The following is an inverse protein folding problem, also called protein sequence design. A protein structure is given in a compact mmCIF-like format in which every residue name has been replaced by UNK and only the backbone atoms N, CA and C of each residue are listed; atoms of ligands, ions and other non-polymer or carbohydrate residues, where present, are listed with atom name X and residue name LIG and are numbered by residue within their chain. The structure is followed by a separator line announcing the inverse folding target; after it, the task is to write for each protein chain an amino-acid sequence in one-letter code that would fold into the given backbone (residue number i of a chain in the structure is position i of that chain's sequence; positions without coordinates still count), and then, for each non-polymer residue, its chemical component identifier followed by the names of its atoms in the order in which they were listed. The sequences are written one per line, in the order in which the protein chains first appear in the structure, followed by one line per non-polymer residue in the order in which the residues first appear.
data_IF_540770565461
#
_entry.id   IF_540770565461
#
_cell.length_a   1.000
_cell.length_b   1.000
_cell.length_c   1.000
_cell.angle_alpha   90.00
_cell.angle_beta   90.00
_cell.angle_gamma   90.00
#
_symmetry.space_group_name_H-M   'P 1'
#
loop_
_entity.id
_entity.type
_entity.pdbx_description
1 polymer ?
#
# COMPACT_ATOMS: atom_id res chain seq x y z
N UNK A 1 -32.20 -76.47 38.66
CA UNK A 1 -32.78 -77.74 38.28
C UNK A 1 -33.80 -76.37 37.22
N UNK A 2 -33.68 -76.48 35.59
CA UNK A 2 -34.99 -75.64 35.00
C UNK A 2 -34.03 -74.25 34.29
N UNK A 3 -33.64 -74.63 33.21
CA UNK A 3 -33.28 -73.65 31.84
C UNK A 3 -34.69 -74.01 31.33
N UNK A 4 -35.56 -72.61 30.81
CA UNK A 4 -35.73 -71.94 29.87
C UNK A 4 -34.93 -71.42 28.59
N UNK A 5 -35.17 -72.32 27.55
CA UNK A 5 -34.73 -72.32 26.58
C UNK A 5 -35.07 -71.33 25.57
N UNK A 6 -34.74 -71.24 24.53
CA UNK A 6 -35.42 -70.50 23.12
C UNK A 6 -35.30 -69.03 22.54
N UNK A 7 -34.83 -68.58 22.15
CA UNK A 7 -34.11 -68.38 20.81
C UNK A 7 -35.00 -67.80 19.86
N UNK A 8 -33.60 -66.66 18.61
CA UNK A 8 -34.09 -65.93 17.65
C UNK A 8 -35.05 -64.78 17.37
N UNK A 9 -34.45 -63.93 17.18
CA UNK A 9 -33.86 -63.54 15.46
C UNK A 9 -33.23 -62.12 15.94
N UNK A 10 -32.00 -61.92 14.95
CA UNK A 10 -31.21 -61.29 14.36
C UNK A 10 -32.59 -60.11 13.87
N UNK A 11 -32.58 -58.81 13.55
CA UNK A 11 -32.93 -58.50 12.78
C UNK A 11 -31.89 -56.90 12.97
N UNK A 12 -31.05 -56.98 12.06
CA UNK A 12 -30.15 -55.50 11.29
C UNK A 12 -31.10 -54.51 11.65
N UNK A 13 -30.43 -53.45 12.23
CA UNK A 13 -30.30 -52.24 11.42
C UNK A 13 -28.49 -51.52 11.95
N UNK A 14 -27.66 -52.26 10.85
CA UNK A 14 -26.62 -51.80 10.57
C UNK A 14 -25.98 -50.96 9.51
N UNK A 15 -26.97 -49.64 9.90
CA UNK A 15 -27.04 -48.56 8.99
C UNK A 15 -26.44 -47.37 9.60
N UNK A 16 -25.74 -46.79 10.42
CA UNK A 16 -25.13 -45.93 11.02
C UNK A 16 -23.64 -45.45 10.92
N UNK A 17 -22.91 -46.04 10.02
CA UNK A 17 -21.75 -46.04 9.58
C UNK A 17 -21.20 -46.11 8.10
N UNK A 18 -22.11 -45.38 7.40
CA UNK A 18 -22.00 -45.27 5.80
C UNK A 18 -22.03 -43.76 5.86
N UNK A 19 -22.41 -43.07 6.76
CA UNK A 19 -22.60 -41.39 6.54
C UNK A 19 -21.72 -40.19 6.71
N UNK A 20 -20.13 -41.04 6.83
CA UNK A 20 -18.93 -40.68 6.93
C UNK A 20 -18.34 -40.56 5.71
N UNK A 21 -18.44 -41.15 4.86
CA UNK A 21 -17.53 -41.63 3.87
C UNK A 21 -18.01 -40.66 2.35
N UNK A 22 -18.39 -40.05 1.79
CA UNK A 22 -18.29 -38.96 0.82
C UNK A 22 -18.64 -37.52 1.42
N UNK A 23 -18.38 -36.91 2.59
CA UNK A 23 -18.10 -35.35 2.56
C UNK A 23 -17.20 -35.19 1.83
N UNK A 24 -16.45 -35.55 0.73
CA UNK A 24 -15.90 -34.31 0.20
C UNK A 24 -16.25 -32.98 0.26
N UNK A 25 -14.98 -32.51 1.36
CA UNK A 25 -15.08 -30.86 1.21
C UNK A 25 -14.99 -30.83 0.31
N UNK A 26 -15.92 -30.61 -0.66
CA UNK A 26 -15.82 -29.30 -1.52
C UNK A 26 -15.02 -27.96 -0.71
N UNK A 27 -13.94 -28.00 -0.55
CA UNK A 27 -13.29 -26.14 -0.59
C UNK A 27 -14.09 -25.89 -2.11
N UNK A 28 -14.98 -24.89 -2.07
CA UNK A 28 -15.14 -24.45 -2.86
C UNK A 28 -13.71 -23.11 -2.56
N UNK A 29 -13.09 -23.41 -3.66
CA UNK A 29 -12.32 -22.16 -3.93
C UNK A 29 -13.36 -20.66 -3.79
N UNK A 30 -13.83 -20.32 -2.90
CA UNK A 30 -14.28 -18.89 -3.15
C UNK A 30 -13.12 -18.28 -3.63
N UNK A 31 -13.35 -17.73 -5.42
CA UNK A 31 -12.32 -16.78 -5.95
C UNK A 31 -12.67 -15.50 -5.26
N UNK A 32 -11.53 -15.42 -4.19
CA UNK A 32 -11.32 -13.98 -3.78
C UNK A 32 -10.82 -13.23 -5.12
N UNK A 33 -11.46 -12.79 -4.94
CA UNK A 33 -10.91 -11.52 -6.36
C UNK A 33 -10.22 -10.54 -5.22
N UNK A 34 -8.89 -11.01 -6.21
CA UNK A 34 -7.82 -9.97 -5.33
C UNK A 34 -6.23 -10.60 -5.82
N UNK A 35 -5.33 -9.86 -5.49
CA UNK A 35 -4.34 -10.30 -6.39
C UNK A 35 -3.53 -10.88 -4.87
N UNK A 36 -2.86 -11.86 -4.82
CA UNK A 36 -2.55 -13.05 -3.62
C UNK A 36 -0.79 -13.41 -4.05
N UNK A 37 0.18 -13.07 -2.72
CA UNK A 37 1.74 -13.47 -3.11
C UNK A 37 1.98 -14.86 -2.38
N UNK A 38 2.13 -15.83 -2.66
CA UNK A 38 2.63 -16.89 -2.17
C UNK A 38 3.77 -17.00 -1.68
N UNK A 39 4.14 -17.28 -0.47
CA UNK A 39 5.31 -17.16 0.16
C UNK A 39 6.26 -18.56 0.17
N UNK A 40 7.52 -18.91 0.73
CA UNK A 40 7.97 -20.05 0.10
C UNK A 40 7.65 -21.16 1.51
N UNK A 41 6.92 -20.50 2.12
CA UNK A 41 6.20 -21.12 3.37
C UNK A 41 4.49 -21.52 2.98
N UNK A 42 4.61 -21.35 1.70
CA UNK A 42 3.25 -21.65 0.95
C UNK A 42 1.85 -20.92 1.87
N UNK A 43 2.61 -19.65 2.79
CA UNK A 43 1.64 -18.60 3.23
C UNK A 43 0.62 -17.86 1.92
N UNK A 44 -0.44 -17.58 1.57
CA UNK A 44 -1.01 -16.53 1.52
C UNK A 44 -1.37 -15.07 1.93
N UNK A 45 -0.99 -14.36 1.01
CA UNK A 45 -0.83 -12.62 1.54
C UNK A 45 -1.38 -11.92 0.87
N UNK A 46 -2.35 -11.15 1.15
CA UNK A 46 -3.59 -10.05 -0.12
C UNK A 46 -2.70 -9.39 -0.10
N UNK A 47 -2.28 -9.01 -1.62
CA UNK A 47 -2.07 -8.16 -2.38
C UNK A 47 -3.01 -6.78 -2.63
N UNK A 48 -3.14 -5.67 -2.34
CA UNK A 48 -3.43 -4.24 -2.43
C UNK A 48 -4.11 -4.23 -4.42
N UNK A 49 -5.32 -4.79 -4.54
CA UNK A 49 -5.85 -4.57 -5.46
C UNK A 49 -5.43 -4.12 -7.12
N UNK A 50 -4.59 -2.71 -6.90
CA UNK A 50 -4.60 -1.68 -7.47
C UNK A 50 -2.97 -2.16 -7.86
N UNK A 51 -2.46 -3.41 -7.49
CA UNK A 51 -1.01 -3.96 -7.60
C UNK A 51 -0.95 -4.98 -8.57
N UNK A 52 -2.43 -5.52 -9.06
CA UNK A 52 -2.34 -6.55 -9.91
C UNK A 52 -1.71 -5.99 -11.38
N UNK A 53 -1.07 -6.92 -11.53
CA UNK A 53 -0.57 -6.69 -12.90
C UNK A 53 0.91 -5.95 -12.99
N UNK A 54 1.13 -5.68 -12.12
CA UNK A 54 3.05 -4.64 -11.87
C UNK A 54 4.23 -6.11 -11.57
N UNK A 55 3.68 -7.08 -11.65
CA UNK A 55 4.27 -8.55 -11.25
C UNK A 55 4.79 -9.15 -12.92
N UNK A 56 4.63 -8.47 -13.64
CA UNK A 56 4.26 -9.59 -15.06
C UNK A 56 5.75 -9.02 -15.74
N UNK A 57 6.40 -8.06 -15.28
CA UNK A 57 7.79 -7.91 -15.92
C UNK A 57 8.59 -8.44 -15.27
N UNK A 58 9.65 -8.99 -15.41
CA UNK A 58 10.85 -10.09 -15.34
C UNK A 58 11.16 -9.56 -14.32
N UNK A 59 10.87 -10.77 -12.86
CA UNK A 59 11.03 -9.83 -11.24
C UNK A 59 12.65 -10.54 -11.43
N UNK A 60 13.67 -9.46 -11.34
CA UNK A 60 14.90 -9.85 -11.24
C UNK A 60 15.25 -9.74 -9.46
N UNK A 61 14.11 -9.23 -8.67
CA UNK A 61 14.42 -9.33 -7.27
C UNK A 61 12.77 -8.87 -6.29
N UNK A 62 11.67 -9.87 -5.96
CA UNK A 62 10.93 -9.48 -5.21
C UNK A 62 10.81 -8.59 -4.24
N UNK A 63 11.95 -9.02 -3.38
CA UNK A 63 12.23 -8.41 -1.85
C UNK A 63 12.97 -7.35 -2.49
N UNK A 64 13.76 -6.72 -2.89
CA UNK A 64 13.63 -4.86 -3.60
C UNK A 64 12.48 -4.55 -3.95
N UNK A 65 11.23 -4.77 -4.43
CA UNK A 65 9.86 -4.50 -4.78
C UNK A 65 9.06 -4.31 -3.79
N UNK A 66 8.83 -5.33 -2.80
CA UNK A 66 8.48 -4.95 -1.50
C UNK A 66 9.33 -4.10 -0.98
N UNK A 67 10.25 -3.95 -0.29
CA UNK A 67 10.62 -3.00 0.24
C UNK A 67 10.51 -1.72 -0.56
N UNK A 68 10.69 -1.04 -1.72
CA UNK A 68 10.40 -0.24 -2.04
C UNK A 68 8.68 0.45 -1.99
N UNK A 69 8.08 -0.66 -2.19
CA UNK A 69 6.29 -0.58 -1.83
C UNK A 69 5.96 -0.11 -0.17
N UNK A 70 6.77 -0.88 0.68
CA UNK A 70 6.74 -0.67 1.74
C UNK A 70 7.00 0.73 2.28
N UNK A 71 8.76 1.60 1.81
CA UNK A 71 8.87 2.97 1.74
C UNK A 71 7.79 3.63 0.83
N UNK A 72 7.12 3.40 -0.26
CA UNK A 72 5.79 4.20 -0.64
C UNK A 72 4.81 4.41 0.37
N UNK A 73 4.44 3.32 0.72
CA UNK A 73 2.85 3.15 1.49
C UNK A 73 3.71 4.06 2.89
N UNK A 74 4.42 3.88 3.49
CA UNK A 74 5.31 5.03 4.64
C UNK A 74 5.50 6.37 4.07
N UNK A 75 5.89 6.41 3.09
CA UNK A 75 5.71 7.86 2.92
C UNK A 75 4.14 8.62 2.29
N UNK A 76 3.23 7.78 2.22
CA UNK A 76 1.65 8.30 1.79
C UNK A 76 1.27 8.49 3.05
N UNK A 77 1.27 7.87 4.37
CA UNK A 77 1.22 7.94 5.71
C UNK A 77 2.01 9.02 6.18
N UNK A 78 3.05 9.31 5.76
CA UNK A 78 3.71 10.95 6.62
C UNK A 78 2.97 11.63 5.94
N UNK A 79 3.10 11.76 4.24
CA UNK A 79 2.31 13.01 3.73
C UNK A 79 1.20 13.51 4.36
N UNK A 80 0.41 12.34 4.28
CA UNK A 80 -1.36 12.61 5.57
C UNK A 80 -0.90 13.56 6.63
N UNK A 81 -0.40 12.64 7.38
CA UNK A 81 0.26 13.02 8.45
C UNK A 81 0.62 14.66 8.60
N UNK A 82 1.26 15.01 7.72
CA UNK A 82 1.60 16.39 7.21
C UNK A 82 0.45 17.39 6.69
N UNK A 83 0.05 16.72 6.06
CA UNK A 83 -1.70 17.59 5.22
C UNK A 83 -2.31 17.73 6.92
N UNK A 84 -2.30 17.01 7.55
CA UNK A 84 -3.68 16.83 8.60
C UNK A 84 -2.96 17.89 9.77
N UNK A 85 -1.60 18.04 10.03
CA UNK A 85 -1.16 18.87 10.66
C UNK A 85 -1.35 20.83 10.26
N UNK A 86 -1.97 21.06 8.91
CA UNK A 86 -2.14 22.05 8.53
C UNK A 86 -3.37 22.77 8.96
N UNK A 87 -3.31 23.83 9.64
CA UNK A 87 -4.27 24.94 11.00
C UNK A 87 -4.89 25.04 9.74
N UNK A 88 -4.76 25.40 8.36
CA UNK A 88 -5.72 26.21 7.58
C UNK A 88 -6.69 24.84 6.71
N UNK A 89 -8.09 25.10 6.89
CA UNK A 89 -8.94 24.07 6.95
C UNK A 89 -8.76 23.62 5.29
N UNK A 90 -8.98 24.99 4.23
CA UNK A 90 -8.81 24.59 2.86
C UNK A 90 -7.92 24.22 2.31
N UNK A 91 -6.84 24.61 2.68
CA UNK A 91 -5.45 24.02 2.36
C UNK A 91 -5.04 22.87 2.47
N UNK A 92 -5.56 22.29 4.00
CA UNK A 92 -5.73 21.14 4.72
C UNK A 92 -6.79 19.77 3.65
N UNK A 93 -7.73 20.42 3.22
CA UNK A 93 -8.42 19.70 2.59
C UNK A 93 -7.66 19.53 1.08
N UNK A 94 -7.24 20.87 0.40
CA UNK A 94 -6.67 20.09 -0.74
C UNK A 94 -5.58 19.52 -0.70
N UNK A 95 -4.92 19.75 0.11
CA UNK A 95 -3.21 18.86 0.36
C UNK A 95 -3.97 17.27 0.18
N UNK A 96 -5.09 16.89 1.68
CA UNK A 96 -5.88 15.86 1.28
C UNK A 96 -6.43 15.21 0.41
N UNK A 97 -7.05 15.88 -0.48
CA UNK A 97 -7.40 15.29 -1.98
C UNK A 97 -6.34 15.09 -2.60
N UNK A 98 -5.16 16.04 -2.92
CA UNK A 98 -4.33 15.44 -3.65
C UNK A 98 -3.63 14.06 -3.31
N UNK A 99 -3.30 13.97 -2.43
CA UNK A 99 -3.23 12.19 -2.04
C UNK A 99 -4.09 11.30 -2.38
N UNK A 100 -5.29 11.39 -2.01
CA UNK A 100 -6.39 11.18 -2.23
C UNK A 100 -6.47 10.53 -3.89
N UNK A 101 -6.31 11.07 -4.61
CA UNK A 101 -6.88 11.10 -6.25
C UNK A 101 -5.79 10.55 -6.58
N UNK A 102 -4.26 11.03 -6.20
CA UNK A 102 -3.24 10.84 -7.56
C UNK A 102 -2.06 10.02 -6.66
N UNK A 103 -2.31 9.21 -5.41
CA UNK A 103 -0.72 8.95 -4.24
C UNK A 103 0.61 8.31 -5.36
N UNK A 104 0.11 7.66 -6.13
CA UNK A 104 1.54 7.35 -7.02
C UNK A 104 2.02 8.76 -7.75
N UNK A 105 1.72 9.47 -8.11
CA UNK A 105 1.82 10.79 -8.76
C UNK A 105 2.77 11.29 -7.55
N UNK A 106 1.92 11.56 -6.32
CA UNK A 106 3.11 12.45 -5.22
C UNK A 106 4.04 11.70 -4.95
N UNK A 107 4.31 10.10 -4.52
CA UNK A 107 5.44 9.70 -4.44
C UNK A 107 6.22 9.76 -5.87
N UNK A 108 6.10 9.77 -7.27
CA UNK A 108 6.82 9.69 -8.38
C UNK A 108 7.67 11.56 -8.68
N UNK A 109 6.59 12.36 -8.05
CA UNK A 109 6.98 13.59 -7.61
C UNK A 109 7.99 13.82 -6.66
N UNK A 110 8.33 13.44 -5.57
CA UNK A 110 8.84 13.41 -4.52
C UNK A 110 10.35 12.50 -5.06
N UNK A 111 10.42 11.24 -6.07
CA UNK A 111 11.49 10.67 -6.63
C UNK A 111 12.45 11.18 -7.54
N UNK A 112 11.58 12.24 -8.03
CA UNK A 112 12.38 13.60 -8.79
C UNK A 112 13.16 14.59 -8.44
N UNK A 113 12.43 15.31 -7.26
CA UNK A 113 13.55 15.66 -6.40
C UNK A 113 14.63 15.17 -5.59
N UNK A 114 14.64 13.65 -5.76
CA UNK A 114 15.53 12.99 -5.52
C UNK A 114 16.85 13.40 -6.36
N UNK A 115 15.73 12.47 -7.69
CA UNK A 115 17.42 12.47 -9.05
C UNK A 115 17.87 14.21 -8.99
N UNK A 116 16.85 14.95 -8.87
CA UNK A 116 17.59 16.43 -8.54
C UNK A 116 18.56 16.68 -7.66
N UNK A 117 18.86 16.18 -6.68
CA UNK A 117 19.83 16.42 -5.68
C UNK A 117 20.86 15.94 -6.08
N UNK A 118 20.83 13.79 -6.91
CA UNK A 118 21.80 13.08 -7.43
C UNK A 118 22.44 13.98 -8.64
N UNK A 119 21.47 15.16 -9.11
CA UNK A 119 22.33 15.84 -10.20
C UNK A 119 23.53 16.71 -9.92
N UNK A 120 23.62 17.08 -8.30
CA UNK A 120 24.14 17.93 -8.17
C UNK A 120 23.02 19.44 -7.84
N UNK A 121 22.05 19.25 -7.82
CA UNK A 121 20.97 20.77 -7.88
C UNK A 121 20.73 20.70 -6.08
N UNK A 122 21.38 21.92 -5.61
CA UNK A 122 20.69 22.17 -4.03
C UNK A 122 19.50 22.54 -3.89
N UNK A 123 19.27 22.45 -2.40
CA UNK A 123 18.03 23.22 -1.82
C UNK A 123 17.30 23.96 -2.47
N UNK A 124 18.17 25.13 -2.17
CA UNK A 124 17.71 26.74 -2.53
C UNK A 124 17.11 26.43 -4.24
N UNK A 125 17.83 26.14 -4.82
CA UNK A 125 17.60 25.97 -6.48
C UNK A 125 16.60 25.65 -7.02
N UNK A 126 16.20 24.14 -6.11
CA UNK A 126 15.02 23.48 -6.47
C UNK A 126 13.81 24.26 -6.30
N UNK A 127 14.01 24.76 -4.70
CA UNK A 127 12.48 25.87 -4.01
C UNK A 127 12.68 26.48 -4.75
N UNK A 128 13.39 27.40 -5.82
CA UNK A 128 13.20 28.62 -6.56
C UNK A 128 12.62 28.49 -7.68
N UNK A 129 13.51 27.41 -8.74
CA UNK A 129 12.57 26.33 -9.76
C UNK A 129 11.03 26.19 -9.61
N UNK A 130 10.68 25.59 -8.88
CA UNK A 130 9.35 24.84 -8.43
C UNK A 130 8.39 26.20 -7.80
N UNK A 131 8.65 27.09 -7.17
CA UNK A 131 8.46 28.37 -6.77
C UNK A 131 7.65 28.89 -7.87
N UNK A 132 8.62 29.36 -8.85
CA UNK A 132 8.69 30.17 -10.29
C UNK A 132 7.43 29.53 -11.20
N UNK A 133 7.09 28.20 -10.99
CA UNK A 133 6.23 27.63 -12.13
C UNK A 133 4.78 27.97 -10.96
N UNK A 134 4.79 28.28 -10.25
CA UNK A 134 3.43 28.77 -9.27
C UNK A 134 3.38 30.06 -9.42
N UNK A 135 4.43 31.35 -9.84
CA UNK A 135 4.49 32.72 -9.81
C UNK A 135 2.69 33.22 -10.49
N UNK A 136 2.62 32.34 -11.54
CA UNK A 136 1.28 32.38 -12.72
C UNK A 136 0.34 32.51 -11.70
N UNK A 137 0.50 31.51 -10.89
CA UNK A 137 -1.16 31.85 -9.60
C UNK A 137 -1.54 33.01 -9.05
N UNK A 138 -2.66 33.36 -8.59
CA UNK A 138 -3.22 33.86 -7.49
C UNK A 138 -2.31 33.97 -6.17
N UNK A 139 -1.32 34.43 -5.64
CA UNK A 139 -0.76 34.65 -4.31
C UNK A 139 -1.30 34.51 -3.12
N UNK A 140 -2.57 34.62 -3.35
CA UNK A 140 -3.53 35.31 -2.19
C UNK A 140 -4.23 33.42 -2.18
N UNK A 141 -4.58 33.00 -3.13
CA UNK A 141 -5.57 31.80 -3.27
C UNK A 141 -5.32 30.56 -2.31
N UNK A 142 -6.11 29.81 -2.08
CA UNK A 142 -6.03 28.42 -0.87
C UNK A 142 -5.22 27.58 -1.91
N UNK A 143 -5.80 27.30 -3.26
CA UNK A 143 -4.59 26.43 -3.95
C UNK A 143 -3.27 27.04 -4.00
N UNK A 144 -2.86 28.05 -4.54
CA UNK A 144 -1.33 28.59 -4.18
C UNK A 144 -0.49 28.54 -3.31
N UNK A 145 -1.40 28.28 -1.64
CA UNK A 145 -0.51 28.17 -0.89
C UNK A 145 -0.70 26.88 -0.63
N UNK A 146 -1.94 25.69 -0.95
CA UNK A 146 -1.42 24.48 -1.32
C UNK A 146 -0.53 24.16 -1.95
N UNK A 147 -0.63 24.32 -3.49
CA UNK A 147 0.45 24.09 -3.70
C UNK A 147 2.15 24.16 -3.86
N UNK A 148 2.20 25.55 -2.90
CA UNK A 148 3.52 25.76 -2.16
C UNK A 148 3.84 25.16 -1.17
N UNK A 149 3.21 24.28 0.05
CA UNK A 149 3.22 23.19 0.38
C UNK A 149 3.46 22.05 0.18
N UNK A 150 2.44 21.68 -1.11
CA UNK A 150 3.20 20.24 -1.92
C UNK A 150 4.66 20.58 -2.28
N UNK A 151 4.94 21.27 -2.75
CA UNK A 151 6.84 21.03 -2.79
C UNK A 151 7.10 21.05 -1.53
N UNK A 152 6.83 21.70 -0.82
CA UNK A 152 7.76 21.53 0.64
C UNK A 152 7.47 20.39 1.01
N UNK A 153 6.57 19.53 0.86
CA UNK A 153 6.07 18.00 1.59
C UNK A 153 7.01 17.42 0.46
N UNK A 154 6.95 17.62 -0.77
CA UNK A 154 7.81 16.37 -1.59
C UNK A 154 9.24 16.48 -1.14
N UNK A 155 9.28 17.55 -1.02
CA UNK A 155 11.14 18.20 -0.34
C UNK A 155 11.80 16.97 0.60
N UNK A 156 11.11 17.52 1.58
CA UNK A 156 11.02 16.76 2.98
C UNK A 156 10.77 15.35 3.22
N UNK A 157 10.15 15.08 2.46
CA UNK A 157 9.70 13.22 2.24
C UNK A 157 10.55 12.70 1.25
N UNK A 158 11.43 13.28 0.22
CA UNK A 158 12.12 12.73 -1.09
C UNK A 158 13.06 12.52 0.04
N UNK A 159 13.92 13.50 1.14
CA UNK A 159 14.81 13.54 1.53
C UNK A 159 14.65 12.06 2.71
N UNK A 160 13.56 12.19 3.31
CA UNK A 160 12.96 11.16 4.49
C UNK A 160 13.34 9.75 3.80
N UNK A 161 12.32 9.59 2.55
CA UNK A 161 12.32 8.24 1.88
C UNK A 161 13.34 7.94 0.97
N UNK A 162 13.54 8.87 0.35
CA UNK A 162 13.72 8.04 -1.51
C UNK A 162 15.66 8.62 -1.51
N UNK A 163 16.09 9.67 -0.51
CA UNK A 163 17.44 9.76 -0.54
C UNK A 163 17.92 10.51 1.04
N UNK A 164 17.83 9.39 1.90
CA UNK A 164 18.29 10.19 3.13
C UNK A 164 19.79 10.83 3.69
N UNK A 165 20.70 10.54 2.28
CA UNK A 165 21.94 11.30 2.23
C UNK A 165 22.03 13.09 2.08
N UNK A 166 20.71 13.40 1.37
CA UNK A 166 20.62 14.96 0.98
C UNK A 166 19.53 15.89 2.31
N UNK A 167 19.02 14.89 3.71
CA UNK A 167 18.50 15.54 4.24
C UNK A 167 18.95 16.55 4.90
N UNK A 168 20.53 16.65 5.26
CA UNK A 168 21.30 17.91 5.69
C UNK A 168 20.95 19.06 4.84
N UNK A 169 20.82 18.70 3.48
CA UNK A 169 20.73 20.58 2.53
C UNK A 169 19.18 20.83 3.24
N UNK A 170 18.08 20.03 3.26
CA UNK A 170 16.68 21.26 3.69
C UNK A 170 17.08 22.03 5.26
N UNK A 171 18.10 21.45 6.00
CA UNK A 171 18.26 22.71 7.33
C UNK A 171 19.41 23.69 6.66
N UNK A 172 19.66 23.82 5.82
CA UNK A 172 20.54 24.66 5.32
C UNK A 172 20.17 26.12 4.77
#
# INVERSE_FOLDING_TARGET
MKIHRLTSKIFLSFTLLHLLSNSTLEVKAQEVEGCFWINSLNQNMRIPTYMCGRLNSTIQNPAQILNNLSVEQVFIEDYKNLANSQEEPLVRSLLLSTIKNSPNEEVNEAKKFCAAFQSGQSYQDIIKSESEKLSQQDEGSATYRANLRLVSFRLVLATKHFCPQFASQINQ
#
